data_IF_265274373419
#
_entry.id   IF_265274373419
#
_cell.length_a   1.000
_cell.length_b   1.000
_cell.length_c   1.000
_cell.angle_alpha   90.00
_cell.angle_beta   90.00
_cell.angle_gamma   90.00
#
_symmetry.space_group_name_H-M   'P 1'
#
loop_
_entity.id
_entity.type
_entity.pdbx_description
1 polymer ?
#
# COMPACT_ATOMS: atom_id res chain seq x y z
N UNK A 1 0.23 -3.28 9.01
CA UNK A 1 1.32 -2.66 8.13
C UNK A 1 2.48 -2.10 8.71
N UNK A 2 2.29 -1.08 10.10
CA UNK A 2 2.94 -0.56 10.76
C UNK A 2 3.99 -1.44 11.61
N UNK A 3 3.62 -2.53 12.10
CA UNK A 3 4.38 -3.40 12.61
C UNK A 3 4.93 -4.37 11.59
N UNK A 4 5.04 -4.39 10.91
CA UNK A 4 5.53 -5.12 9.62
C UNK A 4 6.81 -3.96 9.26
N UNK A 5 6.64 -2.77 9.25
CA UNK A 5 7.55 -1.80 8.61
C UNK A 5 8.28 -1.12 9.76
N UNK A 6 8.04 -1.62 11.34
CA UNK A 6 8.91 -1.02 12.05
C UNK A 6 10.13 -2.17 12.00
N UNK A 7 9.47 -3.39 11.51
CA UNK A 7 10.64 -4.52 11.71
C UNK A 7 12.40 -3.47 10.50
N UNK A 8 11.63 -3.01 9.46
CA UNK A 8 12.84 -2.35 8.86
C UNK A 8 13.13 -0.68 8.64
N UNK A 9 12.41 -0.35 9.79
CA UNK A 9 12.93 1.25 9.79
C UNK A 9 12.48 1.47 11.16
N UNK A 10 13.51 1.89 12.63
CA UNK A 10 13.72 2.30 13.72
C UNK A 10 13.12 3.91 13.76
N UNK A 11 13.44 4.58 13.13
CA UNK A 11 13.61 6.09 13.23
C UNK A 11 11.91 6.47 13.04
N UNK A 12 11.05 6.26 12.12
CA UNK A 12 9.90 6.56 11.38
C UNK A 12 8.91 6.78 12.38
N UNK A 13 8.02 7.92 12.82
CA UNK A 13 6.76 7.66 13.10
C UNK A 13 5.99 7.40 12.31
N UNK A 14 5.39 6.61 12.03
CA UNK A 14 4.36 5.95 11.91
C UNK A 14 2.81 5.83 11.78
N UNK A 15 2.11 6.99 10.81
CA UNK A 15 0.58 6.99 11.40
C UNK A 15 -0.15 6.28 10.22
N UNK A 16 -1.40 6.10 10.51
CA UNK A 16 -2.50 6.18 9.75
C UNK A 16 -3.25 7.20 9.30
N UNK A 17 -3.62 7.58 8.01
CA UNK A 17 -4.33 8.74 7.72
C UNK A 17 -5.95 8.58 8.53
N UNK A 18 -6.72 9.45 8.56
CA UNK A 18 -8.08 9.74 9.38
C UNK A 18 -9.40 10.26 7.94
N UNK A 19 -8.49 10.36 7.10
CA UNK A 19 -9.76 10.07 6.07
C UNK A 19 -10.47 8.63 5.25
N UNK A 20 -11.44 8.58 4.99
CA UNK A 20 -12.24 7.70 4.52
C UNK A 20 -11.98 7.52 3.14
N UNK A 21 -10.95 6.78 2.75
CA UNK A 21 -10.06 6.08 1.30
C UNK A 21 -11.15 5.39 0.14
N UNK A 22 -12.02 4.65 1.28
CA UNK A 22 -13.56 4.08 0.50
C UNK A 22 -13.70 4.58 -1.01
N UNK A 23 -13.86 5.95 -1.39
CA UNK A 23 -14.18 6.67 -2.34
C UNK A 23 -13.24 6.52 -3.60
N UNK A 24 -12.07 6.35 -3.16
CA UNK A 24 -11.35 5.82 -4.13
C UNK A 24 -11.18 4.94 -4.80
N UNK A 25 -12.15 3.60 -4.62
CA UNK A 25 -12.55 2.26 -5.13
C UNK A 25 -13.87 2.60 -6.81
N UNK A 26 -13.70 3.98 -6.92
CA UNK A 26 -14.57 4.47 -7.85
C UNK A 26 -13.66 4.87 -9.07
N UNK A 27 -12.41 4.66 -8.88
CA UNK A 27 -11.40 5.42 -9.90
C UNK A 27 -11.05 4.08 -10.65
N UNK A 28 -10.20 4.35 -11.77
CA UNK A 28 -9.42 3.33 -12.42
C UNK A 28 -8.13 2.41 -11.75
N UNK A 29 -7.60 3.52 -10.90
CA UNK A 29 -6.10 2.88 -9.90
C UNK A 29 -6.50 3.02 -8.51
N UNK A 30 -7.43 2.69 -7.72
CA UNK A 30 -7.86 2.31 -6.47
C UNK A 30 -6.54 2.36 -5.48
N UNK A 31 -5.32 1.66 -5.39
CA UNK A 31 -4.80 2.06 -4.44
C UNK A 31 -3.70 2.66 -4.93
N UNK A 32 -3.39 3.45 -5.83
CA UNK A 32 -3.04 4.79 -6.10
C UNK A 32 -3.77 5.97 -5.55
N UNK A 33 -4.94 5.71 -5.95
CA UNK A 33 -5.48 6.77 -5.83
C UNK A 33 -6.11 7.01 -4.07
N UNK A 34 -5.62 5.93 -3.16
CA UNK A 34 -5.67 6.02 -1.95
C UNK A 34 -4.13 6.37 -1.30
N UNK A 35 -3.16 6.20 -1.97
CA UNK A 35 -2.11 6.80 -1.57
C UNK A 35 -1.97 8.41 -2.02
N UNK A 36 -2.43 8.63 -3.33
CA UNK A 36 -2.18 10.35 -3.76
C UNK A 36 -3.31 10.97 -2.69
N UNK A 37 -4.47 10.97 -2.30
CA UNK A 37 -5.56 11.14 -1.39
C UNK A 37 -4.37 11.25 0.30
N UNK A 38 -3.54 10.52 0.37
CA UNK A 38 -2.87 11.09 1.71
C UNK A 38 -2.07 11.69 1.30
N UNK A 39 -0.79 11.58 -0.08
CA UNK A 39 -0.17 13.05 0.37
C UNK A 39 -0.84 13.78 -0.33
N UNK A 40 -1.84 14.53 -0.31
CA UNK A 40 -2.56 15.35 -1.11
C UNK A 40 -3.08 16.79 0.82
N UNK A 41 -3.43 15.35 1.94
CA UNK A 41 -3.67 15.95 2.94
C UNK A 41 -3.08 15.89 4.61
N UNK A 42 -1.95 14.85 4.11
CA UNK A 42 -0.99 14.70 5.37
C UNK A 42 0.44 15.27 4.76
N UNK A 43 1.12 15.66 5.98
CA UNK A 43 2.12 16.18 6.11
C UNK A 43 3.44 14.82 5.87
N UNK A 44 3.81 13.71 5.07
CA UNK A 44 4.93 12.48 5.59
C UNK A 44 5.87 12.61 4.08
N UNK A 45 6.56 11.57 4.59
CA UNK A 45 8.08 11.28 3.80
C UNK A 45 7.44 10.70 2.67
N UNK A 46 6.83 9.30 3.24
CA UNK A 46 6.42 7.84 2.84
C UNK A 46 5.41 7.94 3.02
N UNK A 47 4.42 7.44 1.98
CA UNK A 47 3.23 6.85 1.98
C UNK A 47 2.59 5.54 1.03
N UNK A 48 2.17 4.71 2.13
CA UNK A 48 1.94 3.31 1.78
C UNK A 48 0.42 3.18 1.56
N UNK A 49 -0.30 2.87 0.39
CA UNK A 49 -1.34 2.14 0.31
C UNK A 49 -1.51 1.08 -0.25
N UNK A 50 -2.95 0.63 0.25
CA UNK A 50 -3.40 -0.77 -0.01
C UNK A 50 -4.58 -0.71 -0.79
N UNK A 51 -5.08 -1.39 -2.05
CA UNK A 51 -6.52 -1.47 -2.39
C UNK A 51 -6.21 -2.12 -3.64
N UNK A 52 -7.37 -2.32 -4.06
CA UNK A 52 -7.09 -2.74 -6.08
C UNK A 52 -6.46 -2.22 -6.78
N UNK A 53 -5.84 -3.40 -7.66
CA UNK A 53 -4.91 -3.05 -8.74
C UNK A 53 -5.90 -1.98 -9.83
N UNK A 54 -6.87 -2.26 -10.45
CA UNK A 54 -7.96 -1.78 -11.24
C UNK A 54 -9.27 -2.21 -10.87
N UNK A 55 -10.09 -2.51 -12.03
CA UNK A 55 -11.23 -2.97 -12.54
C UNK A 55 -11.67 -3.95 -11.23
N UNK A 56 -12.77 -4.46 -10.56
CA UNK A 56 -13.14 -5.38 -9.75
C UNK A 56 -12.84 -6.55 -10.19
N UNK A 57 -12.28 -7.07 -8.89
CA UNK A 57 -11.76 -8.48 -9.61
C UNK A 57 -10.43 -8.45 -10.09
N UNK A 58 -9.98 -7.50 -10.22
CA UNK A 58 -8.52 -7.53 -10.74
C UNK A 58 -7.63 -7.90 -9.79
N UNK A 59 -7.54 -8.16 -8.07
CA UNK A 59 -6.63 -8.59 -7.02
C UNK A 59 -6.35 -7.07 -6.25
N UNK A 60 -5.24 -7.27 -6.17
CA UNK A 60 -4.91 -6.22 -4.96
C UNK A 60 -3.28 -5.71 -5.67
N UNK A 61 -3.49 -4.27 -4.77
CA UNK A 61 -1.79 -3.58 -5.01
C UNK A 61 -1.89 -2.57 -3.99
N UNK A 62 -0.07 -2.91 -3.75
CA UNK A 62 0.03 -1.95 -1.93
C UNK A 62 1.66 -1.57 -2.89
N UNK A 63 1.34 -0.45 -2.69
CA UNK A 63 2.21 0.73 -3.67
C UNK A 63 2.56 1.61 -2.24
N UNK A 64 4.27 2.11 -2.38
CA UNK A 64 5.01 2.86 -1.89
C UNK A 64 5.46 4.11 -2.84
N UNK A 65 4.78 5.18 -2.59
CA UNK A 65 5.18 6.86 -2.30
C UNK A 65 6.06 7.26 -2.07
N UNK A 66 6.40 8.45 -2.47
CA UNK A 66 7.48 9.74 -1.47
C UNK A 66 5.75 10.65 -1.52
N UNK A 67 6.71 11.97 -1.14
CA UNK A 67 6.23 12.89 -0.50
C UNK A 67 5.55 13.70 -1.48
N UNK A 68 6.00 13.39 -3.11
CA UNK A 68 5.33 13.95 -4.47
C UNK A 68 4.55 12.94 -5.31
N UNK A 69 4.64 12.42 -4.48
CA UNK A 69 3.47 10.79 -5.31
C UNK A 69 4.37 10.29 -6.44
N UNK A 70 5.53 10.52 -6.36
CA UNK A 70 6.25 9.29 -7.80
C UNK A 70 5.99 7.77 -7.03
N UNK A 71 5.84 7.05 -7.46
CA UNK A 71 6.23 5.19 -6.86
C UNK A 71 7.55 5.04 -6.85
N UNK A 72 7.51 4.53 -5.87
CA UNK A 72 9.20 4.03 -5.22
C UNK A 72 9.01 2.32 -5.81
N UNK A 73 7.68 1.91 -5.44
CA UNK A 73 8.04 -0.04 -5.25
C UNK A 73 6.41 -0.44 -5.31
N UNK A 74 5.96 -1.37 -5.54
CA UNK A 74 4.79 -2.18 -5.44
C UNK A 74 4.89 -3.68 -5.43
N UNK A 75 4.00 -4.27 -4.98
CA UNK A 75 3.81 -5.60 -5.08
C UNK A 75 2.31 -5.38 -5.28
N UNK A 76 2.03 -7.12 -5.87
CA UNK A 76 0.77 -7.08 -6.04
C UNK A 76 0.14 -8.74 -5.58
N UNK A 77 -1.22 -8.91 -5.79
CA UNK A 77 -2.01 -10.20 -5.21
C UNK A 77 -2.95 -10.68 -5.76
N UNK A 78 -3.16 -11.91 -6.07
CA UNK A 78 -4.19 -12.13 -6.47
C UNK A 78 -5.73 -11.86 -6.00
N UNK A 79 -6.96 -11.45 -6.21
CA UNK A 79 -7.81 -11.72 -5.60
C UNK A 79 -8.20 -12.28 -4.26
N UNK A 80 -9.05 -12.29 -3.17
CA UNK A 80 -8.81 -13.24 -2.26
C UNK A 80 -9.75 -14.35 -2.17
N UNK A 81 -11.36 -14.01 -3.46
CA UNK A 81 -11.96 -15.12 -3.82
C UNK A 81 -10.82 -15.96 -4.45
N UNK A 82 -9.78 -16.37 -5.20
CA UNK A 82 -8.39 -16.95 -5.47
C UNK A 82 -7.77 -17.30 -4.47
N UNK A 83 -6.96 -16.55 -3.70
CA UNK A 83 -6.32 -17.40 -2.83
C UNK A 83 -6.86 -18.14 -1.57
N UNK A 84 -7.80 -17.10 -1.35
CA UNK A 84 -8.71 -17.48 0.61
C UNK A 84 -7.24 -17.33 1.15
N UNK A 85 -6.29 -16.90 1.54
CA UNK A 85 -4.90 -16.52 2.58
C UNK A 85 -6.19 -15.48 3.52
N UNK A 86 -5.64 -15.52 4.87
CA UNK A 86 -5.96 -14.38 5.80
C UNK A 86 -5.16 -13.32 5.34
N UNK A 87 -5.59 -11.78 5.23
CA UNK A 87 -5.45 -10.61 4.91
C UNK A 87 -4.36 -10.06 5.77
N UNK A 88 -4.14 -10.29 7.20
CA UNK A 88 -2.75 -9.82 7.33
C UNK A 88 -1.31 -10.71 6.87
N UNK A 89 -1.52 -12.35 6.80
CA UNK A 89 -0.45 -12.74 6.29
C UNK A 89 -0.37 -12.45 4.75
N UNK A 90 -0.78 -11.76 3.51
CA UNK A 90 -0.97 -11.32 2.53
C UNK A 90 -0.13 -10.09 2.30
N UNK A 91 -0.66 -9.18 3.82
CA UNK A 91 -0.18 -7.75 3.41
C UNK A 91 1.83 -8.09 3.73
N UNK A 92 1.23 -9.06 4.68
CA UNK A 92 3.17 -8.93 5.15
C UNK A 92 3.84 -9.45 3.99
N UNK A 93 3.44 -10.43 3.15
CA UNK A 93 3.67 -10.95 1.78
C UNK A 93 4.24 -9.75 1.05
N UNK A 94 2.72 -9.05 0.95
CA UNK A 94 3.10 -7.86 -0.13
C UNK A 94 4.15 -7.10 0.25
N UNK A 95 4.25 -6.46 1.56
CA UNK A 95 5.00 -5.74 2.02
C UNK A 95 6.40 -5.91 1.91
N UNK A 96 6.57 -7.21 2.30
CA UNK A 96 8.25 -7.46 1.90
C UNK A 96 8.50 -8.03 0.08
N UNK A 97 7.43 -8.51 -0.30
CA UNK A 97 7.71 -8.67 -1.76
C UNK A 97 8.24 -7.36 -2.21
N UNK A 98 7.73 -6.17 -2.22
CA UNK A 98 7.69 -4.91 -2.41
C UNK A 98 8.90 -3.88 -1.91
N UNK A 99 9.42 -4.08 -0.90
CA UNK A 99 10.71 -4.04 -0.24
C UNK A 99 12.11 -4.46 -0.52
N UNK A 100 12.08 -5.88 -0.81
CA UNK A 100 12.78 -7.03 -1.46
C UNK A 100 13.22 -6.83 -2.58
N UNK A 101 12.44 -6.52 -3.77
CA UNK A 101 12.58 -6.15 -5.18
C UNK A 101 13.57 -4.55 -5.19
N UNK A 102 13.59 -3.82 -4.11
CA UNK A 102 14.16 -3.22 -4.57
C UNK A 102 15.50 -2.80 -3.56
N UNK A 103 16.04 -3.92 -2.83
CA UNK A 103 17.08 -4.57 -2.36
C UNK A 103 16.95 -3.99 -0.71
N UNK A 104 15.97 -3.69 -0.13
CA UNK A 104 15.73 -3.66 1.29
C UNK A 104 15.31 -5.10 2.05
N UNK A 105 16.23 -5.65 2.63
CA UNK A 105 15.89 -6.98 3.27
C UNK A 105 16.08 -6.86 4.91
#
# INVERSE_FOLDING_TARGET
IKNIMLKFVKDAEIKMTDIDTSFADLTRMPAIFKALMAVDVENGDIYIARGRLGIPGSGAMLVILDNKGRILTASLSPPSSIHKEKIEKRIEKEIIEALNRVGIK
#
